data_IF_142332142670
#
_entry.id   IF_142332142670
#
_cell.length_a   1.000
_cell.length_b   1.000
_cell.length_c   1.000
_cell.angle_alpha   90.00
_cell.angle_beta   90.00
_cell.angle_gamma   90.00
#
_symmetry.space_group_name_H-M   'P 1'
#
loop_
_entity.id
_entity.type
_entity.pdbx_description
1 polymer ?
#
# COMPACT_ATOMS: atom_id res chain seq x y z
N UNK A 1 -0.55 12.67 -13.07
CA UNK A 1 -0.60 11.90 -13.98
C UNK A 1 -0.75 10.33 -13.10
N UNK A 2 -1.34 9.30 -13.59
CA UNK A 2 -1.46 7.87 -13.03
C UNK A 2 -0.23 7.34 -13.89
N UNK A 3 0.75 7.00 -12.66
CA UNK A 3 1.72 5.99 -13.58
C UNK A 3 1.24 4.63 -12.99
N UNK A 4 1.00 3.68 -14.56
CA UNK A 4 0.99 2.22 -14.00
C UNK A 4 2.00 1.55 -13.72
N UNK A 5 3.17 1.79 -13.79
CA UNK A 5 4.24 1.59 -13.48
C UNK A 5 4.09 1.35 -12.19
N UNK A 6 4.17 2.57 -11.25
CA UNK A 6 4.04 2.73 -9.70
C UNK A 6 3.37 1.22 -8.94
N UNK A 7 1.80 1.92 -9.58
CA UNK A 7 0.54 0.96 -9.16
C UNK A 7 0.77 -0.57 -9.46
N UNK A 8 1.50 -0.92 -10.76
CA UNK A 8 1.75 -2.25 -10.48
C UNK A 8 3.04 -2.49 -9.79
N UNK A 9 4.14 -2.38 -9.41
CA UNK A 9 4.83 -2.19 -8.49
C UNK A 9 4.20 -2.70 -7.00
N UNK A 10 3.69 -1.72 -6.47
CA UNK A 10 2.66 -1.37 -5.01
C UNK A 10 2.07 -2.88 -5.27
N UNK A 11 1.35 -3.09 -5.90
CA UNK A 11 0.34 -4.36 -6.10
C UNK A 11 1.25 -5.55 -5.79
N UNK A 12 2.41 -5.73 -6.30
CA UNK A 12 3.62 -6.31 -6.30
C UNK A 12 4.00 -6.58 -4.79
N UNK A 13 4.27 -5.27 -4.53
CA UNK A 13 4.85 -5.50 -3.30
C UNK A 13 3.90 -5.70 -2.33
N UNK A 14 2.63 -5.77 -2.06
CA UNK A 14 1.46 -5.90 -0.80
C UNK A 14 1.15 -7.71 -1.63
N UNK A 15 1.29 -7.73 -2.72
CA UNK A 15 1.14 -9.43 -2.49
C UNK A 15 2.38 -10.15 -2.17
N UNK A 16 3.32 -9.77 -2.50
CA UNK A 16 4.77 -10.62 -1.84
C UNK A 16 4.76 -10.69 -0.34
N UNK A 17 4.16 -9.34 0.17
CA UNK A 17 4.43 -9.22 1.88
C UNK A 17 3.51 -10.09 2.40
N UNK A 18 2.47 -10.42 1.85
CA UNK A 18 1.28 -11.22 2.21
C UNK A 18 1.39 -12.75 1.90
N UNK A 19 2.49 -13.16 1.09
CA UNK A 19 2.78 -14.63 1.21
C UNK A 19 1.43 -14.68 -0.28
N UNK A 20 0.97 -14.28 -0.90
CA UNK A 20 0.22 -14.35 -1.71
C UNK A 20 0.76 -14.55 -3.42
N UNK A 21 0.69 -15.79 -4.37
CA UNK A 21 1.22 -15.52 -5.49
C UNK A 21 0.11 -14.89 -6.51
N UNK A 22 1.18 -14.74 -7.28
CA UNK A 22 0.35 -13.80 -8.92
C UNK A 22 -0.47 -14.79 -9.25
N UNK A 23 -0.54 -16.33 -9.34
CA UNK A 23 -1.28 -17.32 -9.76
C UNK A 23 -3.18 -17.57 -8.77
N UNK A 24 -2.53 -17.73 -7.28
CA UNK A 24 -3.38 -17.05 -6.10
C UNK A 24 -4.11 -16.02 -6.38
N UNK A 25 -3.77 -15.11 -6.55
CA UNK A 25 -4.52 -13.73 -6.46
C UNK A 25 -5.40 -13.74 -8.11
N UNK A 26 -4.65 -14.19 -9.14
CA UNK A 26 -5.43 -14.22 -9.92
C UNK A 26 -6.72 -15.21 -9.99
N UNK A 27 -6.77 -16.15 -9.40
CA UNK A 27 -7.55 -17.23 -8.83
C UNK A 27 -8.70 -16.39 -8.53
N UNK A 28 -8.45 -15.64 -7.53
CA UNK A 28 -9.42 -15.23 -6.44
C UNK A 28 -10.11 -14.02 -7.35
N UNK A 29 -9.83 -13.19 -8.23
CA UNK A 29 -9.97 -12.21 -8.88
C UNK A 29 -10.52 -12.54 -10.66
N UNK A 30 -10.82 -13.92 -10.36
CA UNK A 30 -11.18 -14.51 -11.84
C UNK A 30 -10.59 -13.99 -13.29
N UNK A 31 -9.19 -14.14 -13.28
CA UNK A 31 -8.34 -13.69 -14.44
C UNK A 31 -7.11 -14.37 -14.62
N UNK A 32 -6.62 -14.10 -15.79
CA UNK A 32 -5.25 -14.59 -15.74
C UNK A 32 -4.07 -14.33 -14.81
N UNK A 33 -2.76 -15.82 -14.72
CA UNK A 33 -1.56 -15.01 -14.10
C UNK A 33 -1.03 -13.86 -15.20
N UNK A 34 -0.67 -14.58 -16.36
CA UNK A 34 -0.91 -13.22 -17.36
C UNK A 34 -1.25 -12.15 -16.98
N UNK A 35 -2.54 -12.07 -16.71
CA UNK A 35 -3.03 -11.03 -16.56
C UNK A 35 -2.40 -9.91 -15.44
N UNK A 36 -2.29 -10.65 -14.20
CA UNK A 36 -1.63 -10.28 -13.15
C UNK A 36 0.02 -9.53 -13.23
N UNK A 37 0.43 -10.12 -13.94
CA UNK A 37 2.28 -10.25 -14.40
C UNK A 37 2.10 -9.01 -15.20
N UNK A 38 1.13 -8.83 -16.10
CA UNK A 38 1.49 -7.44 -17.30
C UNK A 38 0.43 -6.30 -16.29
N UNK A 39 -0.29 -6.42 -15.44
CA UNK A 39 -0.33 -4.97 -14.22
C UNK A 39 0.90 -4.80 -13.60
N UNK A 40 1.46 -5.80 -12.87
CA UNK A 40 2.21 -6.03 -11.88
C UNK A 40 3.77 -4.99 -12.61
N UNK A 41 3.89 -5.58 -13.91
CA UNK A 41 4.81 -4.57 -14.89
C UNK A 41 4.56 -3.22 -15.43
N UNK A 42 3.49 -2.97 -15.36
CA UNK A 42 2.44 -1.68 -15.99
C UNK A 42 2.49 -1.48 -17.21
N UNK A 43 2.22 -2.95 -17.49
CA UNK A 43 2.08 -2.95 -19.12
C UNK A 43 0.48 -2.99 -19.23
N UNK A 44 -0.02 -3.64 -18.20
CA UNK A 44 -1.38 -3.53 -18.30
C UNK A 44 -2.50 -2.30 -17.48
N UNK A 45 -3.25 -1.42 -18.20
CA UNK A 45 -3.75 -0.64 -17.24
C UNK A 45 -5.29 -1.62 -16.46
N UNK A 46 -5.21 -1.69 -15.06
CA UNK A 46 -6.21 -2.21 -14.53
C UNK A 46 -7.41 -1.83 -14.65
N UNK A 47 -8.86 -1.93 -15.01
CA UNK A 47 -9.97 -1.00 -14.71
C UNK A 47 -9.92 -1.07 -12.62
N UNK A 48 -11.22 -0.03 -12.97
CA UNK A 48 -11.26 0.33 -11.09
C UNK A 48 -11.74 -0.67 -10.72
N UNK A 49 -12.40 -1.73 -11.35
CA UNK A 49 -12.95 -2.66 -10.61
C UNK A 49 -12.31 -3.79 -10.68
N UNK A 50 -11.07 -4.11 -11.24
CA UNK A 50 -10.14 -4.79 -11.03
C UNK A 50 -9.03 -4.37 -9.90
N UNK A 51 -8.96 -2.87 -9.77
CA UNK A 51 -8.14 -2.34 -8.80
C UNK A 51 -9.09 -2.83 -7.41
N UNK A 52 -10.48 -2.81 -7.37
CA UNK A 52 -11.07 -2.72 -6.09
C UNK A 52 -11.03 -4.45 -5.58
N UNK A 53 -11.17 -5.25 -6.57
CA UNK A 53 -10.92 -6.45 -6.45
C UNK A 53 -9.66 -7.17 -5.70
N UNK A 54 -8.47 -6.39 -6.55
CA UNK A 54 -7.09 -6.82 -6.17
C UNK A 54 -6.58 -6.48 -4.36
N UNK A 55 -7.41 -4.92 -4.11
CA UNK A 55 -7.32 -4.43 -3.09
C UNK A 55 -8.13 -5.26 -1.50
N UNK A 56 -9.51 -5.76 -2.00
CA UNK A 56 -10.36 -6.61 -1.18
C UNK A 56 -8.92 -7.92 -0.74
N UNK A 57 -8.59 -8.74 -2.15
CA UNK A 57 -8.01 -9.86 -1.45
C UNK A 57 -7.34 -9.20 -0.61
N UNK A 58 -6.07 -8.22 -0.46
CA UNK A 58 -5.25 -7.92 -0.23
C UNK A 58 -5.18 -6.99 1.74
N UNK A 59 -6.61 -6.94 2.04
CA UNK A 59 -7.00 -6.01 2.42
C UNK A 59 -6.27 -4.69 2.54
N UNK A 60 -6.07 -3.83 1.78
CA UNK A 60 -6.08 -2.67 1.67
C UNK A 60 -6.72 -1.93 0.90
N UNK A 61 -6.87 -0.14 1.03
CA UNK A 61 -7.60 0.09 -0.45
C UNK A 61 -7.06 0.67 -1.41
N UNK A 62 -8.11 1.21 -2.30
CA UNK A 62 -7.38 1.73 -3.71
C UNK A 62 -6.21 2.29 -3.94
N UNK A 63 -6.77 3.27 -2.29
CA UNK A 63 -5.79 4.61 -2.51
C UNK A 63 -4.32 3.71 -1.66
N UNK A 64 -3.85 3.08 -1.63
CA UNK A 64 -2.98 2.26 -1.28
C UNK A 64 -1.99 2.45 -2.80
N UNK A 65 -2.70 1.68 -3.44
CA UNK A 65 -1.85 1.81 -4.80
C UNK A 65 -1.93 2.54 -5.44
N UNK A 66 -2.67 3.93 -5.31
CA UNK A 66 -2.64 5.11 -6.23
C UNK A 66 -2.10 6.10 -5.79
N UNK A 67 -1.56 5.77 -4.04
CA UNK A 67 -0.86 6.97 -3.51
C UNK A 67 0.46 7.18 -3.73
N UNK A 68 0.43 8.28 -4.82
CA UNK A 68 1.85 8.98 -4.83
C UNK A 68 1.30 10.74 -4.56
N UNK A 69 1.62 11.45 -3.27
CA UNK A 69 1.66 12.06 -2.80
C UNK A 69 3.15 13.28 -3.66
N UNK A 70 2.34 14.32 -4.13
CA UNK A 70 3.45 15.35 -4.50
C UNK A 70 3.46 15.99 -3.84
N UNK A 71 3.65 16.12 -2.58
CA UNK A 71 3.17 17.16 -1.50
C UNK A 71 4.49 16.38 -0.45
N UNK A 72 5.56 17.33 -0.66
CA UNK A 72 6.75 17.08 0.02
C UNK A 72 6.77 16.34 1.69
N UNK A 73 5.41 16.80 2.22
CA UNK A 73 4.65 16.52 3.69
C UNK A 73 4.69 15.22 3.78
N UNK A 74 4.92 14.86 2.91
CA UNK A 74 3.99 12.79 2.75
C UNK A 74 5.35 11.96 2.44
N UNK A 75 6.83 12.74 2.33
CA UNK A 75 7.84 11.85 2.44
C UNK A 75 8.61 11.95 4.04
N UNK A 76 8.11 12.67 4.92
CA UNK A 76 8.12 12.42 6.15
C UNK A 76 7.88 11.35 6.89
N UNK A 77 6.84 10.94 6.32
CA UNK A 77 6.06 9.66 6.93
C UNK A 77 6.67 8.46 6.19
N UNK A 78 7.58 7.55 5.74
CA UNK A 78 7.95 6.62 5.30
C UNK A 78 6.89 5.75 5.52
N UNK A 79 6.93 4.82 4.12
CA UNK A 79 5.46 3.62 4.22
C UNK A 79 6.70 2.75 5.40
N UNK A 80 8.01 2.48 5.36
CA UNK A 80 8.74 1.22 6.39
C UNK A 80 8.02 1.22 7.61
N UNK A 81 7.78 2.98 8.05
CA UNK A 81 7.68 3.28 9.43
C UNK A 81 6.22 3.11 9.78
N UNK A 82 5.27 3.13 8.51
CA UNK A 82 3.93 3.09 8.86
C UNK A 82 3.64 1.41 8.67
N UNK A 83 4.35 0.76 8.02
CA UNK A 83 4.40 -0.71 8.13
C UNK A 83 4.80 -0.95 9.00
N UNK A 84 5.68 -1.17 10.18
CA UNK A 84 6.75 -1.03 11.33
C UNK A 84 5.54 -1.08 12.54
N UNK A 85 4.60 0.28 12.27
CA UNK A 85 3.62 0.46 13.33
C UNK A 85 2.47 -0.10 13.29
N UNK A 86 2.31 -0.55 12.40
CA UNK A 86 1.47 -1.47 11.99
C UNK A 86 1.34 -3.10 12.37
N UNK A 87 2.50 -3.09 11.96
CA UNK A 87 2.68 -4.75 12.70
C UNK A 87 2.91 -4.71 14.25
N UNK A 88 2.63 -3.84 14.92
CA UNK A 88 2.97 -3.73 16.76
C UNK A 88 1.62 -4.15 16.96
N UNK A 89 1.66 -4.43 18.06
CA UNK A 89 -0.21 -4.54 18.92
C UNK A 89 -0.54 -2.87 19.28
N UNK A 90 -2.05 -3.22 19.21
CA UNK A 90 -3.15 -2.19 19.51
C UNK A 90 -2.05 -1.14 20.81
N UNK A 91 -1.66 -1.93 21.51
CA UNK A 91 -1.44 -0.99 23.02
C UNK A 91 -0.09 -0.36 22.71
N UNK A 92 0.84 -1.32 21.94
CA UNK A 92 1.81 -0.94 21.45
C UNK A 92 1.58 0.49 20.22
N UNK A 93 0.74 0.47 19.61
CA UNK A 93 0.55 1.89 18.94
C UNK A 93 -0.19 3.07 19.82
N UNK A 94 -0.77 3.02 20.47
CA UNK A 94 -0.89 3.93 21.00
C UNK A 94 -0.14 4.66 22.26
N UNK A 95 0.97 3.62 22.41
CA UNK A 95 2.41 4.15 23.11
C UNK A 95 2.81 4.96 21.86
N UNK A 96 3.24 4.27 20.68
CA UNK A 96 3.85 5.01 19.66
C UNK A 96 3.07 6.96 19.07
N UNK A 97 2.12 6.73 18.95
CA UNK A 97 1.15 7.11 18.71
C UNK A 97 1.29 8.91 19.53
N UNK A 98 1.22 8.30 21.11
CA UNK A 98 1.32 9.19 21.87
C UNK A 98 2.42 10.19 22.10
N UNK A 99 3.28 9.01 22.11
CA UNK A 99 4.93 9.74 21.98
C UNK A 99 4.99 10.66 21.08
N UNK A 100 5.28 10.30 19.70
CA UNK A 100 4.63 10.91 18.39
C UNK A 100 4.39 12.80 18.65
N UNK A 101 2.77 12.52 19.60
CA UNK A 101 2.02 13.48 19.62
C UNK A 101 2.68 14.92 20.31
N UNK A 102 3.47 13.96 21.45
CA UNK A 102 4.61 14.80 22.14
C UNK A 102 5.69 15.77 21.90
N UNK A 103 6.17 14.56 21.22
CA UNK A 103 7.57 15.21 19.74
C UNK A 103 6.67 16.07 19.02
N UNK A 104 5.49 16.15 18.29
CA UNK A 104 5.54 17.40 17.72
C UNK A 104 4.87 18.78 18.38
N UNK A 105 4.42 17.91 19.28
CA UNK A 105 4.10 19.58 20.51
C UNK A 105 4.85 20.16 20.85
N UNK A 106 6.05 19.28 21.06
CA UNK A 106 7.30 20.30 21.90
C UNK A 106 7.98 20.72 20.48
N UNK A 107 7.79 20.33 19.38
CA UNK A 107 8.79 21.28 17.95
C UNK A 107 7.83 22.46 17.82
N UNK A 108 6.44 21.84 18.04
CA UNK A 108 5.48 23.16 17.19
C UNK A 108 4.72 24.63 18.44
N UNK A 109 6.09 24.23 19.69
CA UNK A 109 6.05 25.29 20.68
C UNK A 109 7.63 26.18 20.83
N UNK A 110 8.28 25.63 19.61
CA UNK A 110 9.77 26.23 20.03
C UNK A 110 9.75 27.47 19.05
#
# INVERSE_FOLDING_TARGET
>A
MIDYFVIGSRIRQYRLDRGITQEDLAFRINTSTAYISNIERGIKKPSLQKLTEIAEVMHVTVNDFLYYSPYPANQYFDRDLLDMISMCTPEKQRIITKNIAEIIRTMLSE
#
